data_IF_347532245004
#
_entry.id   IF_347532245004
#
_cell.length_a   1.000
_cell.length_b   1.000
_cell.length_c   1.000
_cell.angle_alpha   90.00
_cell.angle_beta   90.00
_cell.angle_gamma   90.00
#
_symmetry.space_group_name_H-M   'P 1'
#
loop_
_entity.id
_entity.type
_entity.pdbx_description
1 polymer ?
#
# COMPACT_ATOMS: atom_id res chain seq x y z
N UNK A 1 -11.71 5.05 17.05
CA UNK A 1 -11.26 6.43 17.44
C UNK A 1 -9.47 6.01 16.33
N UNK A 2 -9.51 6.61 14.79
CA UNK A 2 -8.24 6.23 14.08
C UNK A 2 -6.98 7.39 15.06
N UNK A 3 -6.27 6.39 15.60
CA UNK A 3 -4.83 7.33 15.58
C UNK A 3 -4.27 7.98 14.72
N UNK A 4 -4.28 7.98 13.36
CA UNK A 4 -4.34 8.97 12.54
C UNK A 4 -5.48 9.75 12.17
N UNK A 5 -4.01 11.26 11.85
CA UNK A 5 -4.48 12.04 11.87
C UNK A 5 -4.50 12.46 9.96
N UNK A 6 -5.04 13.37 9.77
CA UNK A 6 -5.12 13.80 7.95
C UNK A 6 -3.79 14.16 7.80
N UNK A 7 -2.61 14.54 8.53
CA UNK A 7 -1.54 14.68 7.94
C UNK A 7 -0.88 13.86 7.48
N UNK A 8 -1.62 12.85 8.28
CA UNK A 8 -0.25 11.14 7.93
C UNK A 8 -1.08 10.54 6.84
N UNK A 9 -2.02 11.19 6.22
CA UNK A 9 -2.99 10.71 4.71
C UNK A 9 -1.77 10.68 3.56
N UNK A 10 -0.68 11.36 3.21
CA UNK A 10 0.04 10.95 2.17
C UNK A 10 0.79 9.87 2.66
N UNK A 11 1.61 10.14 3.62
CA UNK A 11 2.39 8.79 4.42
C UNK A 11 1.67 7.47 4.19
N UNK A 12 0.26 7.84 4.90
CA UNK A 12 -0.45 6.22 4.29
C UNK A 12 -0.50 5.82 3.42
N UNK A 13 -0.91 6.56 1.97
CA UNK A 13 -1.01 6.49 0.62
C UNK A 13 0.08 5.83 0.44
N UNK A 14 1.35 6.38 0.58
CA UNK A 14 2.42 6.05 -0.64
C UNK A 14 2.84 4.91 0.07
N UNK A 15 3.02 4.26 1.44
CA UNK A 15 3.16 3.30 2.15
C UNK A 15 2.66 2.13 1.46
N UNK A 16 1.48 2.36 1.73
CA UNK A 16 -0.21 1.18 1.37
C UNK A 16 0.64 0.86 -0.03
N UNK A 17 0.80 2.05 -1.18
CA UNK A 17 0.73 1.55 -2.42
C UNK A 17 1.96 0.81 -2.96
N UNK A 18 2.91 1.53 -1.94
CA UNK A 18 4.23 0.28 -2.09
C UNK A 18 4.62 -0.75 -1.66
N UNK A 19 3.72 -0.90 -1.12
CA UNK A 19 3.56 -2.50 -0.79
C UNK A 19 3.79 -2.67 1.24
N UNK A 20 3.86 -1.47 1.89
CA UNK A 20 4.39 -1.33 3.18
C UNK A 20 2.64 -2.17 3.53
N UNK A 21 3.12 -3.02 4.78
CA UNK A 21 2.09 -3.61 5.85
C UNK A 21 1.12 -2.29 6.56
N UNK A 22 0.34 -2.81 7.51
CA UNK A 22 -0.35 -1.73 7.86
C UNK A 22 0.04 -1.87 9.63
N UNK A 23 0.98 -2.51 10.20
CA UNK A 23 1.70 -2.36 11.26
C UNK A 23 2.99 -1.89 10.90
N UNK A 24 2.91 -1.81 9.79
CA UNK A 24 4.58 -0.87 9.36
C UNK A 24 4.26 0.76 9.68
N UNK A 25 2.87 1.15 8.42
CA UNK A 25 2.17 1.76 8.30
C UNK A 25 2.03 2.62 9.51
N UNK A 26 1.42 2.70 10.72
CA UNK A 26 0.94 2.85 11.71
C UNK A 26 2.61 2.93 12.78
N UNK A 27 3.97 2.47 12.54
CA UNK A 27 4.87 2.44 13.31
C UNK A 27 5.63 4.22 12.74
N UNK A 28 5.61 4.08 11.68
CA UNK A 28 6.11 5.37 10.53
C UNK A 28 4.92 6.42 10.63
N UNK A 29 3.81 6.43 10.79
CA UNK A 29 2.97 7.82 11.60
C UNK A 29 3.12 7.58 12.92
N UNK A 30 4.07 7.12 13.83
CA UNK A 30 4.45 6.95 15.29
C UNK A 30 2.85 6.97 15.84
N UNK A 31 2.14 5.85 15.55
CA UNK A 31 1.18 5.72 16.76
C UNK A 31 1.51 5.05 17.47
N UNK A 32 1.51 5.43 18.62
CA UNK A 32 2.05 4.62 20.10
C UNK A 32 0.83 4.00 20.80
N UNK A 33 -0.64 3.62 20.25
CA UNK A 33 -1.42 2.63 20.93
C UNK A 33 -1.10 1.03 20.52
N UNK A 34 -0.56 0.43 21.62
CA UNK A 34 -0.53 -1.05 21.64
C UNK A 34 -1.69 -2.10 20.96
N UNK A 35 -2.80 -1.39 21.38
CA UNK A 35 -3.80 -2.20 21.29
C UNK A 35 -4.13 -2.14 19.49
N UNK A 36 -4.29 -1.46 18.27
CA UNK A 36 -3.94 -1.11 17.10
C UNK A 36 -3.39 -2.11 16.83
N UNK A 37 -2.00 -2.31 17.22
CA UNK A 37 -0.71 -3.43 16.63
C UNK A 37 -1.39 -4.67 17.02
N UNK A 38 -2.61 -4.97 17.93
CA UNK A 38 -2.93 -6.46 17.78
C UNK A 38 -4.08 -6.79 17.41
N UNK A 39 -4.44 -5.95 16.54
CA UNK A 39 -5.84 -5.80 15.90
C UNK A 39 -5.39 -7.09 14.98
N UNK A 40 -6.04 -7.65 14.09
CA UNK A 40 -6.19 -8.71 12.95
C UNK A 40 -5.25 -7.96 11.65
N UNK A 41 -4.78 -8.78 11.03
CA UNK A 41 -4.21 -7.82 9.76
C UNK A 41 -4.55 -7.54 8.87
N UNK A 42 -5.89 -8.07 8.45
CA UNK A 42 -7.34 -7.86 7.76
C UNK A 42 -8.41 -6.48 8.27
N UNK A 43 -8.04 -6.80 8.98
CA UNK A 43 -8.81 -5.42 9.92
C UNK A 43 -8.54 -4.57 9.94
N UNK A 44 -7.19 -3.94 10.22
CA UNK A 44 -6.51 -3.28 9.73
C UNK A 44 -5.99 -2.43 8.62
N UNK A 45 -5.97 -3.74 7.66
CA UNK A 45 -6.08 -3.29 6.25
C UNK A 45 -6.90 -2.63 5.85
N UNK A 46 -8.61 -2.51 6.28
CA UNK A 46 -9.95 -2.41 5.91
C UNK A 46 -9.72 -0.64 6.71
N UNK A 47 -9.43 -0.63 7.83
CA UNK A 47 -9.32 0.17 8.78
C UNK A 47 -8.80 1.59 7.90
N UNK A 48 -7.73 1.13 7.61
CA UNK A 48 -6.24 2.14 6.68
C UNK A 48 -6.94 2.32 5.22
N UNK A 49 -7.53 1.39 4.27
CA UNK A 49 -8.88 2.03 2.79
C UNK A 49 -9.77 2.89 3.60
N UNK A 50 -10.34 2.09 4.55
CA UNK A 50 -11.67 3.27 5.12
C UNK A 50 -10.64 4.78 5.51
N UNK A 51 -9.81 4.86 6.33
CA UNK A 51 -9.73 5.63 6.85
C UNK A 51 -9.12 6.84 5.57
N UNK A 52 -8.43 6.22 4.27
CA UNK A 52 -7.78 7.37 2.69
C UNK A 52 -9.36 7.00 2.26
N UNK A 53 -10.30 6.79 1.79
CA UNK A 53 -11.87 7.10 1.51
C UNK A 53 -12.20 7.89 1.73
N UNK A 54 -12.32 8.23 3.12
CA UNK A 54 -13.29 9.12 4.08
C UNK A 54 -12.74 10.97 3.84
N UNK A 55 -11.52 11.01 2.79
CA UNK A 55 -10.95 12.38 2.84
C UNK A 55 -11.78 12.72 1.12
N UNK A 56 -12.01 11.59 0.32
CA UNK A 56 -12.42 11.64 -0.86
C UNK A 56 -13.82 12.32 -1.24
N UNK A 57 -14.56 12.04 0.12
CA UNK A 57 -15.85 12.59 -0.30
C UNK A 57 -16.03 14.07 0.61
N UNK A 58 -15.07 14.53 1.26
CA UNK A 58 -14.94 15.93 1.83
C UNK A 58 -14.64 16.82 0.17
N UNK A 59 -13.64 16.62 -0.47
CA UNK A 59 -12.88 17.22 -1.59
C UNK A 59 -14.20 17.77 -2.86
N UNK A 60 -14.70 16.49 -2.91
CA UNK A 60 -15.59 16.71 -4.05
C UNK A 60 -16.82 17.51 -3.59
N UNK A 61 -16.92 18.34 -2.48
CA UNK A 61 -18.37 18.87 -2.22
C UNK A 61 -18.24 20.49 -2.67
N UNK A 62 -16.72 20.40 -2.96
CA UNK A 62 -16.58 21.93 -2.98
C UNK A 62 -15.83 22.02 -4.79
N UNK A 63 -16.91 22.40 -5.21
CA UNK A 63 -16.91 23.37 -6.81
C UNK A 63 -15.66 23.24 -7.65
N UNK A 64 -15.40 22.22 -8.72
CA UNK A 64 -15.09 22.45 -10.05
C UNK A 64 -16.22 22.66 -10.92
N UNK A 65 -16.61 24.10 -10.84
CA UNK A 65 -17.29 25.30 -11.92
C UNK A 65 -15.76 26.40 -12.08
N UNK A 66 -15.03 25.33 -12.93
CA UNK A 66 -13.78 26.14 -13.03
C UNK A 66 -14.25 26.13 -15.26
N UNK A 67 -15.04 27.53 -15.71
CA UNK A 67 -15.77 27.25 -16.89
C UNK A 67 -14.12 27.17 -17.80
N UNK A 68 -14.30 26.52 -19.05
CA UNK A 68 -13.47 25.83 -20.29
C UNK A 68 -12.81 27.27 -20.76
N UNK A 69 -11.39 27.00 -20.01
CA UNK A 69 -10.95 28.60 -20.74
C UNK A 69 -11.28 28.17 -22.83
N UNK A 70 -11.92 29.38 -23.19
CA UNK A 70 -11.81 29.57 -24.89
C UNK A 70 -10.06 28.98 -25.19
N UNK A 71 -10.49 27.78 -25.87
CA UNK A 71 -9.39 27.01 -27.08
C UNK A 71 -9.27 27.73 -28.14
N UNK A 72 -8.65 28.83 -27.77
CA UNK A 72 -8.42 29.59 -29.64
C UNK A 72 -7.93 28.38 -30.47
N UNK A 73 -8.50 27.86 -31.38
CA UNK A 73 -8.08 27.21 -32.62
C UNK A 73 -7.59 28.33 -32.89
N UNK A 74 -5.66 28.29 -33.28
CA UNK A 74 -5.52 28.67 -34.37
C UNK A 74 -5.43 27.98 -35.48
N UNK A 75 -5.83 28.54 -36.52
CA UNK A 75 -6.45 27.84 -38.10
C UNK A 75 -4.99 28.54 -38.55
N UNK A 76 -4.18 27.77 -38.88
CA UNK A 76 -2.71 27.70 -40.13
C UNK A 76 -3.28 27.35 -41.13
N UNK A 77 -3.44 28.17 -42.64
CA UNK A 77 -3.34 27.95 -43.85
C UNK A 77 -2.55 28.37 -44.34
N UNK A 78 -1.90 27.59 -44.83
CA UNK A 78 -1.50 27.85 -46.50
C UNK A 78 0.39 28.22 -46.70
N UNK A 79 1.13 27.42 -46.87
CA UNK A 79 1.96 27.34 -48.19
C UNK A 79 3.47 27.36 -48.00
N UNK A 80 4.58 26.50 -47.93
CA UNK A 80 5.24 25.98 -48.92
C UNK A 80 6.89 26.53 -48.49
N UNK A 81 7.61 25.64 -48.75
CA UNK A 81 9.05 25.29 -49.15
C UNK A 81 10.08 24.95 -48.25
N UNK A 82 10.06 23.76 -47.27
CA UNK A 82 11.70 22.90 -48.25
C UNK A 82 12.55 22.72 -47.36
N UNK A 83 13.64 21.34 -47.12
CA UNK A 83 14.32 21.63 -46.63
C UNK A 83 14.46 20.55 -45.53
N UNK A 84 15.18 19.70 -45.31
CA UNK A 84 15.71 19.02 -44.47
C UNK A 84 16.81 18.61 -43.25
N UNK A 85 16.53 18.75 -42.35
CA UNK A 85 17.55 17.82 -41.23
C UNK A 85 17.51 18.44 -39.76
N UNK A 86 17.65 17.05 -39.09
CA UNK A 86 18.51 16.91 -37.48
C UNK A 86 17.91 18.13 -36.45
N UNK A 87 17.41 17.62 -35.66
CA UNK A 87 17.53 17.26 -34.22
C UNK A 87 16.74 16.90 -33.49
N UNK A 88 17.21 15.48 -32.39
CA UNK A 88 17.14 15.53 -30.91
C UNK A 88 15.66 15.02 -30.65
N UNK A 89 15.68 13.43 -30.59
CA UNK A 89 14.81 12.93 -29.85
C UNK A 89 15.71 12.39 -28.46
N UNK A 90 14.93 13.16 -27.24
CA UNK A 90 15.63 12.69 -26.18
C UNK A 90 14.51 13.52 -25.10
N UNK A 91 13.45 12.34 -24.48
CA UNK A 91 12.52 12.60 -23.55
C UNK A 91 11.11 12.69 -23.42
N UNK A 92 10.83 11.67 -24.16
CA UNK A 92 9.08 10.94 -23.82
C UNK A 92 9.47 9.82 -22.71
N UNK A 93 8.88 10.04 -22.23
CA UNK A 93 8.44 8.66 -20.87
C UNK A 93 6.84 8.16 -21.16
N UNK A 94 6.93 7.14 -21.53
CA UNK A 94 5.42 6.99 -22.09
C UNK A 94 4.33 7.08 -20.85
N UNK A 95 3.19 7.53 -20.78
CA UNK A 95 2.37 7.73 -19.54
C UNK A 95 1.91 5.99 -20.19
N UNK A 96 1.49 5.02 -19.02
CA UNK A 96 0.57 4.35 -19.03
C UNK A 96 -1.18 4.38 -18.82
N UNK A 97 -1.58 4.13 -19.73
CA UNK A 97 -3.24 4.24 -19.86
C UNK A 97 -4.18 3.87 -17.96
N UNK A 98 -4.39 4.36 -17.90
CA UNK A 98 -5.58 4.05 -16.85
C UNK A 98 -6.77 3.26 -17.08
N UNK A 99 -6.55 2.06 -17.15
CA UNK A 99 -7.84 0.76 -17.46
C UNK A 99 -8.51 0.30 -16.57
N UNK A 100 -9.55 0.72 -15.97
CA UNK A 100 -10.40 0.04 -15.12
C UNK A 100 -11.03 -0.95 -15.91
N UNK A 101 -10.49 -2.31 -15.36
CA UNK A 101 -11.20 -3.81 -15.38
C UNK A 101 -11.53 -4.18 -14.22
N UNK A 102 -12.68 -4.68 -13.86
CA UNK A 102 -13.01 -5.60 -13.16
C UNK A 102 -12.69 -6.75 -13.24
N UNK A 103 -11.81 -7.51 -12.56
CA UNK A 103 -11.58 -9.03 -12.31
C UNK A 103 -11.51 -9.24 -11.00
N UNK A 104 -12.85 -10.17 -10.24
CA UNK A 104 -12.46 -10.51 -8.94
C UNK A 104 -12.22 -11.84 -9.72
N UNK A 105 -10.36 -12.00 -9.46
CA UNK A 105 -9.68 -13.64 -9.22
C UNK A 105 -9.92 -13.71 -7.73
N UNK A 106 -10.36 -14.61 -7.05
CA UNK A 106 -10.00 -14.81 -6.12
C UNK A 106 -8.39 -14.63 -5.32
N UNK A 107 -7.90 -13.96 -4.98
CA UNK A 107 -6.60 -13.68 -4.64
C UNK A 107 -6.18 -14.89 -3.37
N UNK A 108 -5.34 -15.80 -3.52
CA UNK A 108 -4.70 -16.77 -3.15
C UNK A 108 -4.37 -15.81 -1.69
N UNK A 109 -4.93 -15.97 -0.52
CA UNK A 109 -4.83 -15.33 0.37
C UNK A 109 -3.19 -15.30 0.90
N UNK A 110 -2.33 -15.63 0.05
CA UNK A 110 -0.47 -15.30 -0.25
C UNK A 110 -0.85 -13.91 -0.01
N UNK A 111 -0.98 -12.85 1.24
CA UNK A 111 -0.78 -11.68 1.30
C UNK A 111 0.75 -10.77 0.38
N UNK A 112 0.38 -10.24 0.34
CA UNK A 112 2.06 -9.03 -0.54
C UNK A 112 2.58 -9.26 1.00
N UNK A 113 3.91 -10.10 0.89
CA UNK A 113 5.27 -9.63 1.84
C UNK A 113 5.38 -8.18 1.61
N UNK A 114 5.68 -7.88 2.95
CA UNK A 114 5.77 -6.08 3.38
C UNK A 114 7.62 -6.18 3.39
N UNK A 115 7.47 -4.76 2.12
CA UNK A 115 8.60 -4.19 1.35
C UNK A 115 9.52 -3.69 2.68
N UNK A 116 9.02 -3.97 3.87
CA UNK A 116 9.95 -3.25 5.36
C UNK A 116 10.26 -3.89 6.10
N UNK A 117 9.12 -5.00 6.73
CA UNK A 117 9.22 -5.65 7.24
C UNK A 117 9.38 -7.17 7.25
N UNK A 118 9.38 -7.41 6.01
CA UNK A 118 9.73 -8.91 5.32
C UNK A 118 8.89 -9.98 5.92
N UNK A 119 7.59 -9.29 6.30
CA UNK A 119 6.44 -10.52 6.99
C UNK A 119 6.58 -10.79 8.66
N UNK A 120 7.75 -9.43 9.43
CA UNK A 120 7.74 -9.87 10.86
C UNK A 120 6.49 -9.38 11.36
N UNK A 121 5.81 -8.24 10.94
CA UNK A 121 4.53 -7.50 11.28
C UNK A 121 3.31 -8.17 10.89
N UNK A 122 3.62 -9.58 10.00
CA UNK A 122 2.46 -9.87 9.26
C UNK A 122 2.46 -11.32 9.81
N UNK A 123 2.33 -12.20 9.47
CA UNK A 123 2.28 -13.71 9.96
C UNK A 123 3.30 -14.22 11.40
N UNK A 124 4.35 -13.25 11.28
CA UNK A 124 5.25 -13.51 12.23
C UNK A 124 4.74 -13.31 13.42
N UNK A 125 4.40 -12.17 13.53
CA UNK A 125 3.52 -11.39 15.23
C UNK A 125 2.25 -12.28 15.24
N UNK A 126 1.50 -13.07 14.72
CA UNK A 126 0.13 -13.38 14.92
C UNK A 126 -0.04 -14.88 15.57
N UNK A 127 -0.89 -14.46 16.36
CA UNK A 127 -0.83 -16.01 17.51
C UNK A 127 -0.56 -17.22 17.28
N UNK A 128 -1.00 -17.43 16.18
CA UNK A 128 -0.75 -18.73 15.47
C UNK A 128 0.35 -19.01 15.53
N UNK A 129 1.28 -18.08 14.56
CA UNK A 129 2.75 -18.69 14.42
C UNK A 129 3.39 -18.42 15.83
N UNK A 130 3.26 -17.49 16.60
CA UNK A 130 3.62 -17.63 17.97
C UNK A 130 3.61 -19.10 18.96
N UNK A 131 2.29 -19.51 18.90
CA UNK A 131 1.78 -21.15 19.72
C UNK A 131 2.42 -22.21 19.17
N UNK A 132 2.57 -22.06 17.46
CA UNK A 132 2.95 -22.94 16.78
C UNK A 132 4.49 -23.00 17.18
N UNK A 133 5.37 -22.00 17.55
CA UNK A 133 6.87 -22.12 18.03
C UNK A 133 7.18 -22.47 19.51
N UNK A 134 5.97 -22.15 19.81
CA UNK A 134 6.13 -22.36 21.38
C UNK A 134 5.86 -23.99 21.46
N UNK A 135 4.76 -24.52 20.73
CA UNK A 135 4.43 -26.44 21.01
C UNK A 135 5.63 -26.82 20.32
N UNK A 136 6.72 -26.35 19.03
CA UNK A 136 7.39 -26.92 18.78
C UNK A 136 8.85 -26.88 19.73
N UNK A 137 8.70 -25.96 20.92
CA UNK A 137 10.31 -25.55 21.46
C UNK A 137 10.08 -26.93 22.42
N UNK A 138 8.39 -26.99 23.26
CA UNK A 138 7.74 -27.65 24.25
C UNK A 138 8.23 -29.14 23.74
N UNK A 139 8.05 -29.72 22.67
CA UNK A 139 8.82 -30.67 21.92
C UNK A 139 10.18 -31.06 22.12
N UNK A 140 10.72 -30.33 21.51
CA UNK A 140 12.35 -30.64 21.51
C UNK A 140 12.74 -30.26 23.16
N UNK A 141 12.08 -29.85 24.01
CA UNK A 141 12.41 -29.51 25.32
C UNK A 141 12.29 -31.01 25.97
N UNK A 142 11.26 -31.66 25.51
CA UNK A 142 10.65 -32.70 26.31
C UNK A 142 11.33 -33.78 25.53
N UNK A 143 12.31 -33.57 24.16
CA UNK A 143 12.37 -35.13 24.24
C UNK A 143 14.31 -34.96 24.41
N UNK A 144 15.00 -33.67 24.81
CA UNK A 144 16.45 -33.42 24.95
C UNK A 144 16.08 -34.15 26.78
N UNK A 145 15.12 -33.54 27.35
CA UNK A 145 15.26 -34.23 28.81
C UNK A 145 14.77 -35.82 28.67
N UNK A 146 14.05 -36.38 28.10
CA UNK A 146 14.09 -37.93 27.79
C UNK A 146 15.44 -38.72 27.51
N UNK A 147 16.13 -38.45 26.41
CA UNK A 147 17.70 -38.38 25.99
C UNK A 147 18.70 -38.62 27.19
N UNK A 148 18.26 -36.99 27.90
CA UNK A 148 18.96 -37.01 28.93
C UNK A 148 18.94 -38.08 30.08
N UNK A 149 17.77 -38.65 30.90
CA UNK A 149 17.24 -40.39 31.47
C UNK A 149 17.42 -41.07 30.62
N UNK A 150 17.85 -41.17 29.69
CA UNK A 150 18.37 -42.12 29.30
C UNK A 150 20.26 -42.41 29.16
N UNK A 151 20.74 -41.61 30.10
CA UNK A 151 22.12 -41.73 30.24
C UNK A 151 22.22 -42.01 31.46
#
# INVERSE_FOLDING_TARGET
MSSLTEKDRPIVQLLLSTGTCPRCVLRFCCVGSQLLYRHPHQDLMKDLQEFLKNSQEKEDTVCLDVADPPCKRIRLEHSREEGADDLNLNGAVPQLPLTASGNTAMESSAGKVCNVCLGILQEFCEADFVKKREARQQTKTSAYFEDWKCR
#
